data_IF_934061518727
#
_entry.id   IF_934061518727
#
_cell.length_a   1.000
_cell.length_b   1.000
_cell.length_c   1.000
_cell.angle_alpha   90.00
_cell.angle_beta   90.00
_cell.angle_gamma   90.00
#
_symmetry.space_group_name_H-M   'P 1'
#
loop_
_entity.id
_entity.type
_entity.pdbx_description
1 polymer ?
#
# COMPACT_ATOMS: atom_id res chain seq x y z
N UNK A 1 57.08 28.15 -15.60
CA UNK A 1 55.81 27.47 -14.21
C UNK A 1 55.01 28.21 -13.97
N UNK A 2 54.08 29.21 -14.78
CA UNK A 2 53.19 30.22 -14.22
C UNK A 2 52.00 29.73 -15.09
N UNK A 3 51.88 29.14 -16.10
CA UNK A 3 50.76 28.94 -17.04
C UNK A 3 49.90 28.19 -17.10
N UNK A 4 49.67 27.59 -15.70
CA UNK A 4 48.37 26.54 -15.42
C UNK A 4 47.59 26.49 -14.32
N UNK A 5 48.50 27.33 -13.09
CA UNK A 5 47.52 28.07 -12.25
C UNK A 5 46.45 29.18 -12.43
N UNK A 6 46.52 30.16 -13.59
CA UNK A 6 45.80 31.19 -14.41
C UNK A 6 44.26 30.41 -15.12
N UNK A 7 44.95 29.24 -15.74
CA UNK A 7 43.78 28.82 -16.65
C UNK A 7 42.69 27.91 -15.83
N UNK A 8 43.39 27.57 -14.49
CA UNK A 8 42.54 26.97 -13.67
C UNK A 8 41.42 27.82 -12.81
N UNK A 9 42.52 28.67 -12.78
CA UNK A 9 40.91 29.86 -11.96
C UNK A 9 40.15 30.78 -12.89
N UNK A 10 40.31 30.26 -13.87
CA UNK A 10 39.20 31.08 -14.86
C UNK A 10 37.95 29.92 -15.58
N UNK A 11 38.52 28.85 -15.29
CA UNK A 11 37.47 27.38 -15.36
C UNK A 11 36.95 27.33 -14.16
N UNK A 12 37.16 27.70 -13.35
CA UNK A 12 36.58 27.63 -11.83
C UNK A 12 35.48 29.01 -11.72
N UNK A 13 36.02 30.21 -12.85
CA UNK A 13 34.99 31.18 -12.80
C UNK A 13 33.86 30.87 -13.37
N UNK A 14 34.09 30.24 -14.84
CA UNK A 14 33.50 30.55 -15.62
C UNK A 14 32.34 29.32 -15.25
N UNK A 15 32.14 28.42 -14.78
CA UNK A 15 31.15 27.55 -14.43
C UNK A 15 30.39 27.65 -13.52
N UNK A 16 31.11 28.83 -12.13
CA UNK A 16 30.21 29.04 -11.22
C UNK A 16 28.61 30.55 -12.04
N UNK A 17 28.87 30.70 -13.58
CA UNK A 17 28.74 32.12 -13.71
C UNK A 17 27.13 31.37 -14.79
N UNK A 18 26.88 30.23 -14.84
CA UNK A 18 26.13 29.32 -15.79
C UNK A 18 24.84 28.93 -14.83
N UNK A 19 25.01 29.18 -13.46
CA UNK A 19 24.00 28.97 -12.31
C UNK A 19 23.19 29.62 -11.95
N UNK A 20 23.38 31.13 -12.65
CA UNK A 20 23.09 32.38 -11.74
C UNK A 20 21.80 32.76 -12.91
N UNK A 21 20.99 31.81 -13.22
CA UNK A 21 19.76 31.92 -13.83
C UNK A 21 18.66 31.72 -13.14
N UNK A 22 17.73 33.16 -11.95
CA UNK A 22 16.63 32.13 -11.76
C UNK A 22 15.60 31.25 -11.97
N UNK A 23 15.50 30.08 -12.10
CA UNK A 23 14.78 29.43 -12.24
C UNK A 23 13.60 29.66 -11.41
N UNK A 24 12.57 30.49 -11.88
CA UNK A 24 11.35 30.92 -11.77
C UNK A 24 10.01 29.80 -12.04
N UNK A 25 10.69 28.93 -11.53
CA UNK A 25 9.51 27.70 -10.95
C UNK A 25 7.97 28.13 -10.70
N UNK A 26 7.08 28.02 -10.80
CA UNK A 26 5.40 28.28 -10.13
C UNK A 26 6.06 27.58 -9.48
N UNK A 27 5.73 28.17 -8.39
CA UNK A 27 5.50 27.32 -6.44
C UNK A 27 3.74 26.84 -6.39
N UNK A 28 4.08 25.56 -7.21
CA UNK A 28 2.93 24.35 -7.17
C UNK A 28 2.75 25.21 -5.41
N UNK A 29 1.47 25.53 -5.65
CA UNK A 29 0.81 26.02 -4.27
C UNK A 29 0.47 24.09 -3.99
N UNK A 30 1.49 23.54 -3.19
CA UNK A 30 1.29 22.22 -2.93
C UNK A 30 0.36 22.63 -1.24
N UNK A 31 -0.82 23.01 -1.92
CA UNK A 31 -1.94 23.15 -0.78
C UNK A 31 -2.06 22.19 0.24
N UNK A 32 -1.40 22.08 1.51
CA UNK A 32 -0.94 21.67 2.34
C UNK A 32 -2.41 21.35 3.09
N UNK A 33 -3.54 20.19 2.54
CA UNK A 33 -4.70 19.50 2.22
C UNK A 33 -4.05 19.15 3.95
N UNK A 34 -4.71 20.11 4.94
CA UNK A 34 -5.15 19.43 6.37
C UNK A 34 -6.11 18.93 6.22
N UNK A 35 -6.18 17.11 5.71
CA UNK A 35 -7.59 16.49 5.20
C UNK A 35 -7.78 16.37 7.06
N UNK A 36 -8.41 16.75 7.15
CA UNK A 36 -9.68 16.70 8.67
C UNK A 36 -9.86 15.34 9.07
N UNK A 37 -8.88 15.09 9.84
CA UNK A 37 -9.28 13.61 10.41
C UNK A 37 -10.10 12.75 10.58
N UNK A 38 -11.60 13.70 10.47
CA UNK A 38 -13.05 13.83 10.01
C UNK A 38 -13.30 13.04 8.84
N UNK A 39 -12.38 13.89 8.01
CA UNK A 39 -12.61 13.90 6.43
C UNK A 39 -11.56 12.26 5.97
N UNK A 40 -10.52 11.61 6.73
CA UNK A 40 -9.60 10.93 6.40
C UNK A 40 -10.91 9.30 7.39
N UNK A 41 -11.00 9.50 8.63
CA UNK A 41 -12.00 8.28 9.11
C UNK A 41 -13.11 8.15 7.94
N UNK A 42 -14.02 8.82 7.86
CA UNK A 42 -15.26 8.63 7.30
C UNK A 42 -14.71 8.26 5.48
N UNK A 43 -13.75 8.64 5.31
CA UNK A 43 -13.52 7.85 3.86
C UNK A 43 -12.86 6.68 3.90
N UNK A 44 -12.25 6.44 4.58
CA UNK A 44 -11.44 5.05 4.81
C UNK A 44 -12.63 4.19 5.23
N UNK A 45 -13.20 4.59 6.20
CA UNK A 45 -14.59 3.76 6.77
C UNK A 45 -15.29 3.45 5.82
N UNK A 46 -16.40 4.23 4.76
CA UNK A 46 -17.00 4.18 3.81
C UNK A 46 -16.39 3.35 2.97
N UNK A 47 -15.33 3.54 2.39
CA UNK A 47 -14.85 2.48 1.17
C UNK A 47 -14.26 0.96 2.32
N UNK A 48 -13.70 0.71 3.24
CA UNK A 48 -13.89 -0.17 3.59
C UNK A 48 -14.85 -1.01 3.95
N UNK A 49 -16.21 -0.44 4.95
CA UNK A 49 -17.14 -1.00 4.48
C UNK A 49 -17.79 -1.65 3.12
N UNK A 50 -18.15 -0.37 1.74
CA UNK A 50 -18.30 -0.80 0.94
C UNK A 50 -17.73 -1.86 0.70
N UNK A 51 -16.17 -2.12 0.60
CA UNK A 51 -15.44 -3.16 -0.38
C UNK A 51 -15.74 -4.61 0.67
N UNK A 52 -16.29 -4.41 2.00
CA UNK A 52 -16.76 -5.57 3.14
C UNK A 52 -18.13 -6.03 2.98
N UNK A 53 -19.08 -4.63 2.43
CA UNK A 53 -20.32 -5.38 2.69
C UNK A 53 -20.95 -6.86 2.16
N UNK A 54 -21.57 -7.41 3.04
CA UNK A 54 -21.82 -9.19 1.82
C UNK A 54 -20.48 -9.82 1.76
N UNK A 55 -19.18 -9.78 2.26
CA UNK A 55 -18.25 -10.78 1.96
C UNK A 55 -18.54 -11.83 3.02
N UNK A 56 -18.45 -13.04 1.65
CA UNK A 56 -18.64 -14.46 2.64
C UNK A 56 -18.56 -14.81 3.78
N UNK A 57 -17.30 -14.24 4.00
CA UNK A 57 -17.03 -14.90 5.52
C UNK A 57 -17.80 -13.64 6.75
N UNK A 58 -18.94 -13.09 6.47
CA UNK A 58 -20.13 -12.68 7.33
C UNK A 58 -20.96 -13.16 7.10
N UNK A 59 -21.49 -13.30 6.01
CA UNK A 59 -22.72 -14.63 5.42
C UNK A 59 -22.81 -15.91 6.28
N UNK A 60 -21.20 -16.52 6.22
CA UNK A 60 -20.87 -17.68 7.33
C UNK A 60 -21.22 -17.36 8.69
N UNK A 61 -20.03 -16.20 9.18
CA UNK A 61 -20.17 -16.22 10.40
C UNK A 61 -21.62 -15.84 11.10
N UNK A 62 -22.63 -15.01 10.65
CA UNK A 62 -24.15 -15.13 10.67
C UNK A 62 -24.91 -16.39 10.63
N UNK A 63 -24.83 -17.10 9.58
CA UNK A 63 -25.38 -18.34 9.37
C UNK A 63 -24.70 -19.47 10.98
N UNK A 64 -23.14 -19.35 11.02
CA UNK A 64 -22.58 -20.12 12.55
C UNK A 64 -23.20 -19.66 13.47
N UNK A 65 -23.64 -18.23 13.80
CA UNK A 65 -24.31 -17.35 15.05
C UNK A 65 -25.86 -17.87 15.12
N UNK A 66 -26.43 -18.09 13.69
CA UNK A 66 -28.03 -18.28 13.62
C UNK A 66 -27.89 -19.69 13.92
N UNK A 67 -27.24 -20.88 13.85
CA UNK A 67 -27.14 -22.27 14.25
C UNK A 67 -26.91 -22.62 15.89
N UNK A 68 -26.18 -21.23 15.94
CA UNK A 68 -25.24 -21.88 17.52
C UNK A 68 -26.19 -21.49 18.51
N UNK A 69 -26.33 -22.24 19.43
CA UNK A 69 -27.04 -21.97 20.88
C UNK A 69 -26.55 -21.12 21.74
N UNK A 70 -25.03 -20.65 21.59
CA UNK A 70 -24.38 -19.54 22.13
C UNK A 70 -23.80 -18.60 20.71
N UNK A 71 -24.20 -17.76 20.53
CA UNK A 71 -24.18 -16.34 19.81
C UNK A 71 -22.32 -16.27 20.20
N UNK A 72 -22.28 -15.70 21.74
CA UNK A 72 -21.01 -15.57 22.03
C UNK A 72 -19.75 -16.71 21.73
N UNK A 73 -19.87 -17.65 21.62
CA UNK A 73 -18.68 -18.12 21.09
C UNK A 73 -18.39 -18.54 20.13
N UNK A 74 -19.45 -17.78 18.94
CA UNK A 74 -19.29 -18.05 17.77
C UNK A 74 -18.64 -16.95 16.76
N UNK A 75 -18.99 -15.46 18.23
CA UNK A 75 -18.10 -14.51 18.00
C UNK A 75 -16.56 -14.76 18.15
N UNK A 76 -16.39 -15.17 19.44
CA UNK A 76 -14.74 -15.27 19.75
C UNK A 76 -14.34 -16.35 19.28
N UNK A 77 -14.50 -17.23 18.70
CA UNK A 77 -14.47 -18.54 17.24
C UNK A 77 -13.97 -17.99 15.77
N UNK A 78 -14.83 -16.83 15.80
CA UNK A 78 -14.57 -16.35 14.58
C UNK A 78 -13.75 -14.88 14.16
N UNK A 79 -13.71 -14.40 15.66
CA UNK A 79 -12.65 -13.30 16.33
C UNK A 79 -10.94 -13.92 16.28
N UNK A 80 -10.87 -15.12 17.05
CA UNK A 80 -9.61 -16.27 16.72
C UNK A 80 -9.08 -16.44 15.70
N UNK A 81 -9.94 -16.95 14.62
CA UNK A 81 -10.12 -17.30 13.23
C UNK A 81 -8.88 -15.87 12.62
N UNK A 82 -9.91 -14.65 12.46
CA UNK A 82 -9.63 -13.82 11.65
C UNK A 82 -7.95 -13.13 12.15
N UNK A 83 -7.94 -13.59 13.61
CA UNK A 83 -6.27 -12.78 13.93
C UNK A 83 -5.38 -14.06 14.01
N UNK A 84 -5.73 -15.22 14.03
CA UNK A 84 -4.81 -16.53 13.18
C UNK A 84 -4.41 -16.41 12.26
N UNK A 85 -6.05 -16.30 11.41
CA UNK A 85 -5.10 -16.03 9.90
C UNK A 85 -4.13 -14.91 9.66
N UNK A 86 -4.49 -13.50 10.22
CA UNK A 86 -3.90 -12.92 9.59
C UNK A 86 -2.43 -12.58 10.48
N UNK A 87 -2.43 -13.59 11.50
CA UNK A 87 -0.93 -13.11 12.48
C UNK A 87 0.38 -14.72 11.01
N UNK A 88 -0.88 -15.46 10.73
CA UNK A 88 0.14 -16.47 9.37
C UNK A 88 0.33 -15.57 8.19
N UNK A 89 -0.60 -14.63 8.19
CA UNK A 89 -0.40 -13.68 6.68
C UNK A 89 1.06 -13.23 6.74
N UNK A 90 0.98 -12.34 8.15
CA UNK A 90 1.73 -11.32 8.19
C UNK A 90 3.19 -12.02 8.81
N UNK A 91 3.23 -13.03 9.52
CA UNK A 91 4.65 -13.62 9.19
C UNK A 91 5.32 -14.66 7.78
N UNK A 92 4.58 -15.13 7.32
CA UNK A 92 4.63 -15.66 5.66
C UNK A 92 5.07 -14.62 4.82
N UNK A 93 4.26 -13.11 4.76
CA UNK A 93 4.88 -11.69 4.24
C UNK A 93 6.12 -11.70 4.59
N UNK A 94 6.19 -10.97 5.97
CA UNK A 94 7.08 -11.17 6.18
C UNK A 94 8.71 -11.82 6.11
N UNK A 95 8.41 -13.13 6.21
CA UNK A 95 9.82 -14.01 5.76
C UNK A 95 9.97 -14.05 4.36
N UNK A 96 8.95 -14.28 3.66
CA UNK A 96 9.15 -13.49 1.83
C UNK A 96 9.28 -12.31 1.78
N UNK A 97 9.04 -11.50 2.26
CA UNK A 97 9.30 -9.88 1.76
C UNK A 97 11.29 -9.80 2.20
N UNK A 98 12.03 -10.68 3.27
CA UNK A 98 12.94 -10.68 3.64
C UNK A 98 13.86 -11.37 2.72
N UNK A 99 13.66 -12.25 2.08
CA UNK A 99 14.34 -13.30 1.18
C UNK A 99 14.21 -13.12 -0.65
N UNK A 100 12.75 -12.35 -0.88
CA UNK A 100 12.79 -11.98 -2.28
C UNK A 100 12.53 -10.13 -2.51
N UNK A 101 13.12 -10.49 -3.76
CA UNK A 101 13.32 -8.03 -4.01
C UNK A 101 12.31 -8.00 -4.38
N UNK A 102 11.52 -6.96 -3.70
CA UNK A 102 10.39 -6.30 -3.84
C UNK A 102 9.50 -6.36 -5.02
N UNK A 103 10.66 -6.29 -6.35
CA UNK A 103 9.56 -6.38 -7.71
C UNK A 103 9.28 -7.56 -8.21
N UNK A 104 9.83 -8.46 -7.35
CA UNK A 104 9.53 -10.57 -8.20
C UNK A 104 8.49 -10.28 -6.76
N UNK A 105 8.07 -9.90 -5.78
CA UNK A 105 7.23 -9.92 -4.87
C UNK A 105 5.67 -9.17 -5.23
N UNK A 106 6.01 -7.94 -6.26
CA UNK A 106 4.79 -6.98 -6.66
C UNK A 106 4.25 -7.74 -7.93
N UNK A 107 5.41 -8.69 -8.93
CA UNK A 107 4.66 -9.03 -10.35
C UNK A 107 4.04 -10.64 -9.60
N UNK A 108 4.62 -11.40 -8.99
CA UNK A 108 3.74 -12.82 -7.98
C UNK A 108 2.79 -12.06 -7.34
N UNK A 109 1.96 -11.37 -6.93
CA UNK A 109 1.13 -10.96 -6.33
C UNK A 109 0.24 -10.36 -7.39
N UNK A 110 0.70 -9.78 -8.47
CA UNK A 110 -0.57 -9.15 -9.85
C UNK A 110 -0.91 -10.64 -10.63
N UNK A 111 0.26 -11.65 -10.57
CA UNK A 111 -0.22 -12.64 -11.76
C UNK A 111 -0.66 -13.54 -10.60
N UNK A 112 -0.67 -14.22 -9.11
CA UNK A 112 -1.78 -14.95 -8.34
C UNK A 112 -3.07 -14.20 -8.51
N UNK A 113 -3.40 -13.44 -8.45
CA UNK A 113 -3.80 -12.18 -8.62
C UNK A 113 -5.05 -12.71 -9.55
N UNK A 114 -4.66 -12.43 -10.85
CA UNK A 114 -4.79 -12.19 -12.18
C UNK A 114 -5.15 -14.10 -12.11
N UNK A 115 -4.35 -15.07 -12.15
CA UNK A 115 -4.93 -16.32 -12.02
C UNK A 115 -5.72 -16.40 -10.97
N UNK A 116 -6.10 -16.21 -9.83
CA UNK A 116 -7.39 -16.45 -9.02
C UNK A 116 -8.71 -16.04 -9.42
N UNK A 117 -8.93 -14.92 -10.01
CA UNK A 117 -9.85 -14.04 -10.63
C UNK A 117 -10.15 -15.28 -11.96
N UNK A 118 -9.52 -15.14 -12.99
CA UNK A 118 -9.61 -15.94 -14.14
C UNK A 118 -10.08 -17.30 -13.99
N UNK A 119 -9.89 -17.94 -12.83
CA UNK A 119 -10.01 -19.23 -12.41
C UNK A 119 -11.48 -18.99 -12.01
N UNK A 120 -11.59 -18.27 -11.24
CA UNK A 120 -13.09 -17.96 -9.76
C UNK A 120 -14.24 -17.96 -11.19
N UNK A 121 -13.71 -16.84 -12.59
CA UNK A 121 -14.65 -16.11 -13.43
C UNK A 121 -14.59 -17.94 -14.04
N UNK A 122 -14.18 -18.80 -14.44
CA UNK A 122 -13.76 -20.28 -15.41
C UNK A 122 -14.79 -21.11 -14.25
N UNK A 123 -14.83 -20.95 -13.20
CA UNK A 123 -15.79 -21.71 -12.32
C UNK A 123 -17.32 -21.32 -12.19
N UNK A 124 -17.30 -19.64 -12.43
CA UNK A 124 -19.13 -19.26 -12.49
C UNK A 124 -19.84 -19.10 -13.78
N UNK A 125 -18.64 -19.66 -14.96
CA UNK A 125 -19.55 -19.47 -16.27
C UNK A 125 -19.60 -20.93 -16.80
#
# INVERSE_FOLDING_TARGET
>A
MKTVKSQFSDRVTENNVLDSTPENKPKTLVTNKSLSFWAVFTSTFVTIFLAEIGDKTQVVTLLMSAESQSPWLVFFGAAAALITTSLLGVLIGYWLSKKLDPKVLDLSVAILLLFITAWLISDIL
#
